data_IF_027355470311
#
_entry.id   IF_027355470311
#
_cell.length_a   1.000
_cell.length_b   1.000
_cell.length_c   1.000
_cell.angle_alpha   90.00
_cell.angle_beta   90.00
_cell.angle_gamma   90.00
#
_symmetry.space_group_name_H-M   'P 1'
#
loop_
_entity.id
_entity.type
_entity.pdbx_description
1 polymer ?
#
# COMPACT_ATOMS: atom_id res chain seq x y z
N UNK A 1 -12.66 -6.91 17.14
CA UNK A 1 -12.02 -5.87 15.56
C UNK A 1 -12.38 -4.58 15.87
N UNK A 2 -11.40 -3.92 15.61
CA UNK A 2 -11.72 -1.78 15.98
C UNK A 2 -12.61 -1.84 14.17
N UNK A 3 -13.56 -0.72 14.21
CA UNK A 3 -13.91 -0.22 13.00
C UNK A 3 -14.37 1.39 12.71
N UNK A 4 -12.67 1.90 12.25
CA UNK A 4 -12.19 3.16 12.26
C UNK A 4 -13.53 3.66 10.96
N UNK A 5 -13.71 4.64 10.92
CA UNK A 5 -14.07 5.30 9.02
C UNK A 5 -13.31 5.31 8.62
N UNK A 6 -11.93 5.12 8.94
CA UNK A 6 -10.78 4.91 7.80
C UNK A 6 -9.46 4.37 8.37
N UNK A 7 -8.98 3.74 7.40
CA UNK A 7 -7.86 2.71 7.78
C UNK A 7 -7.10 3.14 6.30
N UNK A 8 -5.55 3.85 7.16
CA UNK A 8 -4.40 3.59 6.26
C UNK A 8 -3.77 2.71 6.35
N UNK A 9 -3.07 2.33 4.63
CA UNK A 9 -2.01 1.65 4.73
C UNK A 9 -1.46 1.44 3.72
N UNK A 10 -0.60 0.89 3.20
CA UNK A 10 0.73 0.58 2.13
C UNK A 10 0.64 -0.71 1.62
N UNK A 11 1.50 -1.42 1.07
CA UNK A 11 1.34 -2.95 0.76
C UNK A 11 3.03 -3.66 1.17
N UNK A 12 3.25 -3.97 1.50
CA UNK A 12 4.35 -4.90 2.19
C UNK A 12 5.56 -4.27 1.84
N UNK A 13 5.95 -3.89 0.77
CA UNK A 13 7.19 -3.53 0.28
C UNK A 13 7.06 -2.35 0.72
N UNK A 14 6.52 -1.37 0.89
CA UNK A 14 5.76 -0.14 1.03
C UNK A 14 5.92 -0.04 2.99
N UNK A 15 5.06 -0.51 3.44
CA UNK A 15 5.00 -0.91 5.05
C UNK A 15 6.52 -1.11 5.54
N UNK A 16 7.39 -1.82 5.31
CA UNK A 16 8.61 -2.15 6.07
C UNK A 16 8.97 -1.78 7.14
N UNK A 17 9.06 -2.68 8.41
CA UNK A 17 10.24 -2.47 9.24
C UNK A 17 11.80 -1.48 8.76
N UNK A 18 11.93 -0.38 9.15
CA UNK A 18 12.45 0.11 8.41
C UNK A 18 14.47 -0.02 8.93
N UNK A 19 14.80 -1.06 10.21
CA UNK A 19 16.01 -1.41 10.73
C UNK A 19 16.62 -1.84 9.50
N UNK A 20 16.21 -2.53 8.64
CA UNK A 20 17.25 -2.98 7.60
C UNK A 20 17.00 -2.23 5.96
N UNK A 21 16.30 -0.98 5.93
CA UNK A 21 15.77 -0.34 4.70
C UNK A 21 16.05 -0.25 3.59
N UNK A 22 17.75 0.10 3.37
CA UNK A 22 17.44 0.31 2.19
C UNK A 22 18.03 -1.04 1.25
N UNK A 23 17.97 -1.95 1.91
CA UNK A 23 18.12 -3.20 1.07
C UNK A 23 17.06 -3.63 0.74
N UNK A 24 15.67 -3.78 1.85
CA UNK A 24 14.21 -4.09 1.28
C UNK A 24 13.62 -3.39 0.38
N UNK A 25 13.89 -1.92 0.38
CA UNK A 25 13.42 -1.12 -0.72
C UNK A 25 13.93 -1.36 -2.47
N UNK A 26 15.24 -1.92 -2.44
CA UNK A 26 15.93 -2.13 -3.11
C UNK A 26 15.34 -4.00 -3.98
N UNK A 27 14.68 -4.31 -2.83
CA UNK A 27 14.80 -5.94 -3.20
C UNK A 27 13.47 -5.82 -3.38
N UNK A 28 12.28 -4.73 -3.25
CA UNK A 28 10.82 -4.82 -3.68
C UNK A 28 10.98 -4.79 -5.07
N UNK A 29 12.11 -3.84 -5.56
CA UNK A 29 12.22 -4.00 -7.37
C UNK A 29 12.60 -5.64 -7.79
N UNK A 30 13.17 -6.34 -7.44
CA UNK A 30 13.82 -7.23 -7.71
C UNK A 30 12.64 -8.21 -8.44
N UNK A 31 12.34 -8.92 -9.33
CA UNK A 31 11.51 -9.88 -10.30
C UNK A 31 11.50 -11.34 -8.98
N UNK A 32 10.44 -11.49 -8.49
CA UNK A 32 9.94 -13.10 -7.39
C UNK A 32 10.40 -14.26 -8.10
N UNK A 33 10.07 -14.35 -9.34
CA UNK A 33 10.05 -15.61 -10.32
C UNK A 33 11.50 -15.60 -10.98
N UNK A 34 12.79 -14.56 -10.37
CA UNK A 34 13.66 -14.52 -11.04
C UNK A 34 15.08 -15.34 -9.58
N UNK A 35 14.35 -15.72 -8.34
CA UNK A 35 14.96 -16.31 -6.90
C UNK A 35 14.57 -17.77 -7.59
N UNK A 36 15.70 -18.75 -6.35
CA UNK A 36 14.99 -20.08 -6.55
C UNK A 36 14.03 -20.10 -5.13
N UNK A 37 12.50 -20.45 -5.30
CA UNK A 37 11.73 -20.18 -4.21
C UNK A 37 11.82 -20.94 -2.88
N UNK A 38 12.88 -21.23 -2.17
CA UNK A 38 13.18 -21.42 -1.06
C UNK A 38 14.29 -20.38 -0.75
N UNK A 39 15.22 -19.42 -1.87
CA UNK A 39 15.96 -18.12 -1.48
C UNK A 39 14.63 -17.23 -1.29
N UNK A 40 13.74 -16.63 -2.41
CA UNK A 40 12.50 -16.13 -2.46
C UNK A 40 12.13 -15.86 -1.29
N UNK A 41 11.56 -16.63 -0.59
CA UNK A 41 10.64 -17.19 0.70
C UNK A 41 11.63 -16.60 2.02
N UNK A 42 12.97 -17.13 1.72
CA UNK A 42 13.67 -16.52 3.17
C UNK A 42 13.94 -14.96 3.00
N UNK A 43 13.82 -14.06 1.69
CA UNK A 43 14.30 -13.23 1.19
C UNK A 43 12.84 -11.95 2.17
N UNK A 44 11.72 -12.73 2.01
CA UNK A 44 10.70 -12.28 1.80
C UNK A 44 10.65 -12.08 3.29
N UNK A 45 10.43 -13.27 4.20
CA UNK A 45 10.76 -13.25 5.35
C UNK A 45 11.76 -12.68 6.76
N UNK A 46 12.76 -11.84 5.77
CA UNK A 46 13.94 -11.55 6.69
C UNK A 46 13.84 -10.01 5.95
N UNK A 47 13.37 -9.51 4.69
CA UNK A 47 13.84 -8.29 4.50
C UNK A 47 11.71 -7.31 4.40
N UNK A 48 10.94 -8.08 4.58
CA UNK A 48 9.84 -7.40 4.47
C UNK A 48 8.83 -7.98 5.40
N UNK A 49 9.35 -7.31 6.58
CA UNK A 49 8.95 -7.15 8.05
C UNK A 49 7.95 -6.19 8.10
N UNK A 50 6.92 -7.00 8.91
CA UNK A 50 5.99 -5.56 9.17
C UNK A 50 6.43 -4.92 10.31
N UNK A 51 5.93 -3.56 9.73
CA UNK A 51 6.26 -2.13 10.36
C UNK A 51 5.85 -2.71 12.10
N UNK A 52 6.57 -2.49 13.03
CA UNK A 52 5.91 -2.69 14.37
C UNK A 52 4.90 -1.79 15.06
N UNK A 53 4.04 -2.49 15.57
CA UNK A 53 2.96 -1.68 16.15
C UNK A 53 2.57 -2.19 17.30
N UNK A 54 1.25 -1.11 18.03
CA UNK A 54 1.37 -1.22 19.09
C UNK A 54 0.45 -2.69 19.44
N UNK A 55 -0.46 -3.01 20.97
CA UNK A 55 -0.86 -3.99 21.01
C UNK A 55 -2.40 -3.93 20.69
N UNK A 56 -2.83 -2.99 19.69
CA UNK A 56 -4.10 -2.81 19.11
C UNK A 56 -3.64 -3.73 17.53
N UNK A 57 -2.40 -2.99 17.08
CA UNK A 57 -2.24 -3.52 16.24
C UNK A 57 -1.89 -2.27 14.84
N UNK A 58 -2.19 -1.17 15.25
CA UNK A 58 -2.08 0.00 14.86
C UNK A 58 -0.28 0.48 14.60
N UNK A 59 0.43 0.82 13.48
CA UNK A 59 1.57 0.76 13.20
C UNK A 59 1.97 2.10 13.77
N UNK A 60 3.06 1.69 14.74
CA UNK A 60 3.72 2.83 15.07
C UNK A 60 4.92 3.83 14.36
N UNK A 61 5.67 3.23 13.32
CA UNK A 61 6.26 3.31 12.42
C UNK A 61 5.23 3.54 11.19
N UNK A 62 5.36 4.42 10.07
CA UNK A 62 4.71 4.37 8.71
C UNK A 62 5.48 5.35 7.73
N UNK A 63 5.31 5.60 6.60
CA UNK A 63 5.66 6.53 5.77
C UNK A 63 5.24 7.61 5.76
N UNK A 64 5.88 8.44 5.65
CA UNK A 64 5.67 10.38 5.99
C UNK A 64 4.28 10.84 5.06
N UNK A 65 4.32 10.08 3.64
CA UNK A 65 2.73 10.50 2.94
C UNK A 65 1.42 9.78 4.13
N UNK A 66 1.13 8.82 4.71
CA UNK A 66 0.53 7.85 5.49
C UNK A 66 0.74 8.77 6.96
N UNK A 67 1.20 9.20 7.58
CA UNK A 67 1.30 10.41 8.22
C UNK A 67 0.64 11.18 8.10
N UNK A 68 1.50 12.30 7.53
CA UNK A 68 0.67 13.31 6.64
C UNK A 68 -0.70 13.43 6.64
N UNK A 69 -1.39 12.23 5.86
CA UNK A 69 -2.61 12.01 5.64
C UNK A 69 -3.60 11.66 7.00
N UNK A 70 -3.11 10.89 7.67
CA UNK A 70 -3.57 10.36 9.10
C UNK A 70 -3.56 11.76 9.54
N UNK A 71 -2.27 12.69 10.00
CA UNK A 71 -2.77 14.20 11.19
C UNK A 71 -3.67 14.86 10.32
N UNK A 72 -3.89 14.82 9.08
CA UNK A 72 -5.19 15.76 8.88
C UNK A 72 -6.02 15.52 8.98
N UNK A 73 -6.41 14.07 8.53
CA UNK A 73 -7.90 13.69 8.52
C UNK A 73 -8.29 13.59 10.63
N UNK A 74 -7.00 13.28 10.68
CA UNK A 74 -7.30 13.22 12.66
C UNK A 74 -7.91 14.81 13.28
N UNK A 75 -7.22 15.66 12.46
CA UNK A 75 -7.39 17.53 12.75
C UNK A 75 -8.86 17.29 12.61
N UNK A 76 -9.25 17.03 11.47
CA UNK A 76 -10.42 17.12 10.81
C UNK A 76 -11.61 16.47 11.86
N UNK A 77 -10.95 15.65 12.88
CA UNK A 77 -12.12 14.81 13.48
C UNK A 77 -12.69 13.46 12.86
N UNK A 78 -11.89 12.83 12.29
CA UNK A 78 -12.28 11.28 11.76
C UNK A 78 -11.61 10.42 12.50
N UNK A 79 -12.27 9.23 12.77
CA UNK A 79 -11.38 8.27 13.55
C UNK A 79 -10.41 7.09 12.24
N UNK A 80 -9.08 7.62 12.28
CA UNK A 80 -8.05 6.87 11.84
C UNK A 80 -7.29 6.47 12.20
N UNK A 81 -7.04 5.23 11.29
CA UNK A 81 -6.06 4.04 12.16
C UNK A 81 -4.81 4.56 10.87
N UNK A 82 -3.57 4.11 10.89
CA UNK A 82 -2.68 3.40 10.22
C UNK A 82 -2.23 2.47 10.75
N UNK A 83 -2.43 0.90 9.53
CA UNK A 83 -2.04 -0.41 10.01
C UNK A 83 -0.85 -0.85 8.91
N UNK A 84 -0.45 -1.66 9.42
CA UNK A 84 0.55 -2.63 8.41
C UNK A 84 -0.40 -3.69 7.49
N UNK A 85 0.04 -3.76 6.40
CA UNK A 85 -1.38 -4.94 5.82
C UNK A 85 -0.92 -6.30 6.11
N UNK A 86 -0.06 -6.67 7.30
CA UNK A 86 -0.30 -8.29 7.62
C UNK A 86 -1.30 -7.66 8.72
N UNK A 87 -1.93 -6.96 9.59
CA UNK A 87 -2.51 -6.73 10.44
C UNK A 87 -4.06 -6.46 9.97
N UNK A 88 -4.61 -6.29 8.72
CA UNK A 88 -5.97 -5.31 7.96
C UNK A 88 -6.99 -6.41 9.00
N UNK A 89 -6.68 -7.66 8.92
CA UNK A 89 -7.58 -8.56 9.48
C UNK A 89 -8.17 -8.24 11.18
N UNK A 90 -7.27 -7.19 12.14
CA UNK A 90 -7.90 -6.55 12.52
C UNK A 90 -9.03 -5.42 13.08
N UNK A 91 -9.20 -4.73 11.85
CA UNK A 91 -10.24 -3.91 11.73
C UNK A 91 -10.90 -3.76 10.46
N UNK A 92 -11.55 -3.06 10.10
CA UNK A 92 -12.90 -3.49 9.57
C UNK A 92 -13.15 -1.87 9.30
N UNK A 93 -12.99 -0.97 8.44
CA UNK A 93 -13.01 0.43 7.78
C UNK A 93 -13.87 0.47 6.83
N UNK A 94 -14.17 1.45 6.75
CA UNK A 94 -15.20 2.02 5.68
C UNK A 94 -14.54 2.40 4.27
N UNK A 95 -13.45 3.26 4.82
CA UNK A 95 -12.60 3.58 3.61
C UNK A 95 -11.64 3.39 4.19
N UNK A 96 -10.49 3.07 2.94
CA UNK A 96 -9.26 1.77 2.94
C UNK A 96 -8.48 2.86 2.01
N UNK A 97 -7.42 3.74 2.67
CA UNK A 97 -6.43 5.11 2.08
C UNK A 97 -5.27 4.04 1.75
N UNK A 98 -4.88 3.93 0.62
CA UNK A 98 -3.38 3.13 0.01
C UNK A 98 -2.44 4.09 -0.56
N UNK A 99 -0.84 4.01 0.44
CA UNK A 99 -0.56 5.04 0.05
C UNK A 99 0.95 3.73 -0.94
N UNK A 100 0.77 3.98 -2.16
CA UNK A 100 1.50 3.23 -3.28
C UNK A 100 3.02 4.30 -3.71
N UNK A 101 4.09 3.27 -4.26
CA UNK A 101 5.00 4.16 -4.91
C UNK A 101 5.45 3.28 -6.34
N UNK A 102 5.61 2.33 -6.64
CA UNK A 102 5.62 1.77 -7.91
C UNK A 102 5.12 0.59 -8.00
N UNK A 103 3.26 0.64 -8.11
CA UNK A 103 2.31 -0.04 -7.88
C UNK A 103 2.42 -1.35 -9.08
N UNK A 104 3.13 -1.22 -10.28
CA UNK A 104 2.82 -1.75 -11.15
C UNK A 104 4.40 -2.34 -12.08
N UNK A 105 5.24 -1.64 -10.75
CA UNK A 105 6.50 -1.88 -11.19
C UNK A 105 7.40 -1.25 -12.49
N UNK A 106 7.15 -0.23 -13.11
CA UNK A 106 7.51 0.27 -13.70
C UNK A 106 8.10 1.56 -13.90
N UNK A 107 8.29 1.77 -12.73
CA UNK A 107 9.57 2.72 -12.48
C UNK A 107 10.51 3.02 -12.60
N UNK A 108 11.93 3.71 -12.33
CA UNK A 108 13.07 3.18 -13.39
C UNK A 108 14.05 2.40 -12.80
N UNK A 109 14.07 2.35 -11.57
CA UNK A 109 14.88 1.42 -11.12
C UNK A 109 14.34 -0.50 -10.58
N UNK A 110 12.77 -0.63 -11.03
CA UNK A 110 11.86 -1.61 -10.78
C UNK A 110 12.30 -2.15 -12.71
N UNK A 111 12.35 -1.11 -13.65
CA UNK A 111 11.98 -1.83 -15.10
C UNK A 111 13.39 -1.94 -15.63
N UNK A 112 14.05 -1.67 -14.94
CA UNK A 112 15.69 -2.13 -15.31
C UNK A 112 15.88 -3.74 -14.88
N UNK A 113 15.14 -3.80 -13.63
CA UNK A 113 15.32 -5.02 -13.00
C UNK A 113 14.50 -6.10 -13.77
N UNK A 114 13.31 -5.92 -13.80
CA UNK A 114 12.12 -6.89 -15.24
C UNK A 114 12.87 -6.78 -16.17
N UNK A 115 13.66 -5.95 -16.82
CA UNK A 115 14.39 -6.15 -18.02
C UNK A 115 15.69 -7.05 -18.38
N UNK A 116 15.82 -7.08 -17.33
CA UNK A 116 16.97 -8.13 -16.72
C UNK A 116 16.93 -9.17 -16.78
N UNK A 117 15.38 -9.35 -16.30
CA UNK A 117 14.63 -10.89 -15.55
C UNK A 117 13.89 -11.67 -16.67
N UNK A 118 13.92 -10.66 -18.42
CA UNK A 118 13.14 -10.73 -19.05
C UNK A 118 11.56 -11.05 -19.10
N UNK A 119 11.12 -9.86 -17.98
CA UNK A 119 10.18 -9.46 -17.74
C UNK A 119 9.20 -10.07 -17.02
N UNK A 120 9.85 -10.29 -15.78
CA UNK A 120 8.97 -11.29 -14.62
C UNK A 120 8.66 -10.54 -14.03
N UNK A 121 7.71 -10.32 -13.02
CA UNK A 121 6.82 -9.53 -12.49
C UNK A 121 7.81 -9.48 -10.95
N UNK A 122 7.83 -8.20 -10.33
CA UNK A 122 8.47 -7.28 -9.23
C UNK A 122 7.94 -7.90 -7.81
N UNK A 123 8.28 -7.78 -7.07
CA UNK A 123 7.92 -8.14 -5.35
C UNK A 123 7.03 -6.80 -5.19
N UNK A 124 6.98 -5.24 -5.88
CA UNK A 124 6.13 -4.09 -5.39
C UNK A 124 4.66 -4.39 -5.85
N UNK A 125 4.93 -5.15 -7.28
CA UNK A 125 3.63 -5.17 -8.37
C UNK A 125 2.88 -5.87 -7.25
N UNK A 126 3.21 -7.30 -6.78
CA UNK A 126 2.53 -8.27 -6.56
C UNK A 126 2.09 -8.00 -5.46
N UNK A 127 2.57 -7.30 -4.41
CA UNK A 127 1.66 -7.16 -3.23
C UNK A 127 1.02 -5.66 -3.16
N UNK A 128 1.39 -5.11 -4.32
CA UNK A 128 0.64 -3.98 -4.22
C UNK A 128 -1.27 -4.49 -4.45
N UNK A 129 -1.06 -5.58 -5.72
CA UNK A 129 -2.07 -5.98 -6.47
C UNK A 129 -2.86 -7.14 -5.88
N UNK A 130 -1.88 -8.25 -4.53
CA UNK A 130 -2.47 -9.07 -3.46
C UNK A 130 -3.14 -8.16 -2.35
N UNK A 131 -2.61 -6.83 -1.84
CA UNK A 131 -3.26 -6.20 -0.95
C UNK A 131 -4.39 -5.40 -1.31
N UNK A 132 -4.88 -4.73 -2.57
CA UNK A 132 -6.32 -4.63 -3.33
C UNK A 132 -7.27 -6.00 -3.72
N UNK A 133 -6.86 -7.12 -3.79
CA UNK A 133 -7.29 -8.47 -3.87
C UNK A 133 -8.18 -8.70 -2.51
N UNK A 134 -7.01 -8.57 -1.42
CA UNK A 134 -7.65 -9.11 -0.33
C UNK A 134 -8.38 -7.92 0.42
N UNK A 135 -8.69 -6.78 0.04
CA UNK A 135 -9.48 -5.78 0.78
C UNK A 135 -10.97 -6.19 -0.05
N UNK A 136 -11.13 -5.95 -1.41
CA UNK A 136 -11.86 -6.51 -2.17
C UNK A 136 -12.81 -7.37 -1.83
N UNK A 137 -11.88 -8.40 -1.25
CA UNK A 137 -12.58 -9.96 -1.43
C UNK A 137 -13.20 -9.94 -0.24
N UNK A 138 -12.76 -9.46 1.11
CA UNK A 138 -12.60 -9.96 2.57
C UNK A 138 -13.55 -8.41 2.86
N UNK A 139 -13.60 -7.13 2.05
CA UNK A 139 -14.43 -5.96 2.54
C UNK A 139 -14.87 -5.55 1.28
N UNK A 140 -15.97 -6.40 0.42
CA UNK A 140 -16.67 -6.04 -0.69
C UNK A 140 -16.69 -4.26 -0.50
N UNK A 141 -17.93 -3.99 0.36
CA UNK A 141 -18.98 -2.82 0.03
C UNK A 141 -17.56 -1.73 0.58
N UNK A 142 -16.64 -2.29 0.92
CA UNK A 142 -15.93 -0.59 1.30
C UNK A 142 -15.11 0.00 0.07
N UNK A 143 -14.58 1.60 0.34
CA UNK A 143 -14.31 2.54 -0.66
C UNK A 143 -12.37 2.33 -0.69
N UNK A 144 -11.72 1.92 -1.93
CA UNK A 144 -10.80 1.63 -1.69
C UNK A 144 -9.97 3.28 -2.40
N UNK A 145 -9.56 3.87 -2.30
CA UNK A 145 -8.74 5.22 -2.39
C UNK A 145 -7.03 4.58 -3.01
N UNK A 146 -6.29 5.31 -3.89
CA UNK A 146 -5.01 5.17 -3.60
C UNK A 146 -4.68 6.21 -4.10
N UNK A 147 -3.47 6.77 -3.79
CA UNK A 147 -2.92 7.99 -3.40
C UNK A 147 -1.13 7.63 -3.43
N UNK A 148 -0.40 8.46 -3.36
CA UNK A 148 1.42 8.54 -3.30
C UNK A 148 2.33 8.87 -4.85
N UNK A 149 3.19 8.70 -4.58
CA UNK A 149 3.98 9.37 -5.91
C UNK A 149 3.51 7.99 -7.06
N UNK A 150 3.65 6.87 -6.93
CA UNK A 150 3.54 5.99 -7.67
C UNK A 150 2.11 5.80 -8.38
N UNK A 151 0.99 6.81 -8.49
CA UNK A 151 -0.39 6.31 -8.94
C UNK A 151 -0.62 7.30 -10.51
N UNK A 152 0.45 7.99 -10.73
CA UNK A 152 0.75 8.07 -12.50
C UNK A 152 1.03 6.58 -13.07
N UNK A 153 1.33 5.94 -12.91
CA UNK A 153 1.40 4.58 -13.24
C UNK A 153 0.00 3.95 -13.36
N UNK A 154 -1.27 4.47 -13.39
CA UNK A 154 -2.10 4.70 -13.79
C UNK A 154 -2.91 4.50 -14.93
N UNK A 155 -2.25 5.84 -15.22
CA UNK A 155 -2.52 6.80 -16.81
C UNK A 155 -1.42 6.14 -17.69
N UNK A 156 -0.89 4.94 -17.30
CA UNK A 156 0.46 4.64 -18.66
C UNK A 156 -0.69 3.42 -18.36
N UNK A 157 -0.96 2.66 -17.78
CA UNK A 157 -1.52 1.49 -17.52
C UNK A 157 -3.01 1.57 -17.50
N UNK A 158 -3.75 1.84 -18.71
CA UNK A 158 -5.41 2.15 -18.68
C UNK A 158 -5.64 0.62 -18.37
N UNK A 159 -6.82 0.81 -17.44
CA UNK A 159 -8.06 -0.16 -17.18
C UNK A 159 -7.16 -0.78 -16.23
N UNK A 160 -6.32 -0.46 -15.19
CA UNK A 160 -5.98 -1.09 -14.28
C UNK A 160 -6.51 -0.48 -12.56
N UNK A 161 -7.15 0.59 -12.70
CA UNK A 161 -8.31 0.71 -11.89
C UNK A 161 -9.24 0.24 -11.78
N UNK A 162 -10.16 -0.12 -13.00
CA UNK A 162 -11.21 -0.89 -12.86
C UNK A 162 -10.94 -2.62 -12.91
N UNK A 163 -10.10 -3.21 -13.36
CA UNK A 163 -9.46 -4.02 -13.09
C UNK A 163 -9.04 -4.72 -11.30
N UNK A 164 -8.62 -3.70 -10.99
CA UNK A 164 -8.17 -4.11 -9.63
C UNK A 164 -9.51 -3.68 -8.52
N UNK A 165 -10.61 -3.28 -9.35
CA UNK A 165 -11.71 -3.05 -8.15
C UNK A 165 -11.08 -1.42 -7.81
N UNK A 166 -10.68 -0.55 -7.45
CA UNK A 166 -10.05 0.76 -6.45
C UNK A 166 -11.27 1.68 -7.20
N UNK A 167 -11.56 2.48 -5.91
CA UNK A 167 -12.82 3.79 -6.54
C UNK A 167 -12.21 4.59 -6.80
N UNK A 168 -11.42 4.96 -6.03
CA UNK A 168 -10.82 6.34 -6.90
C UNK A 168 -8.94 6.62 -6.84
N UNK A 169 -8.47 7.04 -7.48
CA UNK A 169 -7.00 7.47 -7.49
C UNK A 169 -6.79 8.89 -7.04
N UNK A 170 -6.39 9.47 -6.31
CA UNK A 170 -5.56 10.62 -5.63
C UNK A 170 -4.16 11.06 -5.78
N UNK A 171 -4.37 12.08 -7.08
CA UNK A 171 -2.87 12.41 -7.34
C UNK A 171 -2.80 13.81 -6.67
N UNK A 172 -1.74 14.07 -6.52
CA UNK A 172 -1.17 15.31 -5.78
C UNK A 172 -0.96 15.44 -4.49
N UNK A 173 -0.93 16.18 -3.79
CA UNK A 173 -0.81 16.80 -2.50
C UNK A 173 -2.10 16.80 -1.71
N UNK A 174 -3.04 15.70 -0.67
CA UNK A 174 -4.32 14.77 -0.68
C UNK A 174 -4.57 15.90 0.64
N UNK A 175 -3.95 16.86 1.69
CA UNK A 175 -4.21 17.59 2.81
C UNK A 175 -4.83 18.16 2.58
N UNK A 176 -4.93 19.21 1.15
CA UNK A 176 -6.16 19.97 1.32
C UNK A 176 -7.06 19.50 0.59
N UNK A 177 -7.44 18.73 0.05
CA UNK A 177 -8.78 17.89 -0.02
C UNK A 177 -9.49 16.65 0.76
N UNK A 178 -8.04 15.83 1.55
CA UNK A 178 -8.57 14.62 2.35
C UNK A 178 -9.52 14.68 2.75
N UNK A 179 -10.57 16.00 3.54
CA UNK A 179 -11.57 15.97 4.36
C UNK A 179 -12.75 15.84 3.19
N UNK A 180 -12.78 15.98 2.32
CA UNK A 180 -14.00 16.51 1.50
C UNK A 180 -13.91 15.11 0.57
N UNK A 181 -12.91 14.64 0.57
CA UNK A 181 -12.79 13.33 0.01
C UNK A 181 -13.45 12.07 0.87
N UNK A 182 -12.93 12.31 1.82
CA UNK A 182 -13.43 11.36 3.04
C UNK A 182 -15.09 11.57 3.41
N UNK A 183 -15.25 12.55 3.34
CA UNK A 183 -16.62 13.26 3.64
C UNK A 183 -17.76 12.51 2.47
N UNK A 184 -16.92 12.80 1.27
CA UNK A 184 -18.35 12.27 0.20
C UNK A 184 -18.14 10.87 -0.18
N UNK A 185 -17.36 10.16 0.46
CA UNK A 185 -16.86 8.35 0.07
C UNK A 185 -18.10 7.99 1.58
N UNK A 186 -18.20 8.74 2.98
CA UNK A 186 -19.11 8.20 3.63
C UNK A 186 -20.26 8.59 3.46
N UNK A 187 -20.69 9.44 2.75
CA UNK A 187 -22.11 9.31 2.42
C UNK A 187 -22.48 8.10 1.80
#
# INVERSE_FOLDING_TARGET
MRTPEILLTADKTVMINYRLTCLGGFVACVPRKSLPVPFAKLMEKRLFLPAPTNENGEAELANLFLRKVETTLLESGFDVVVCDSAYLDKFNAKVYGISTIDPFGIGPATSTMVGLSGGKEPFNKFYFEELIRKIRRERPDSIIMVGGPGVWQFDVLDGKQEELGIDCIVEGEVEEIAQDLVKKALE
#
